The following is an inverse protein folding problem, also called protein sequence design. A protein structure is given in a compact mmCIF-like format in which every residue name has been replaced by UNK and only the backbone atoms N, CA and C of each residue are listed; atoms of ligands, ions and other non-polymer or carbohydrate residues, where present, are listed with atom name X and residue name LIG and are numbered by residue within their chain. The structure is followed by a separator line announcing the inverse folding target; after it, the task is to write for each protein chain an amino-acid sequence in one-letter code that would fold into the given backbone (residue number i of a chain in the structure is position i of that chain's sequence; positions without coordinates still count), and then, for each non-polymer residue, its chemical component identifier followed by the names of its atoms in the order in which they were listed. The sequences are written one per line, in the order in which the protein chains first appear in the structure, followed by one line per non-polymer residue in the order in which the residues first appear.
data_IF_283226871004
#
_entry.id   IF_283226871004
#
_cell.length_a   1.000
_cell.length_b   1.000
_cell.length_c   1.000
_cell.angle_alpha   90.00
_cell.angle_beta   90.00
_cell.angle_gamma   90.00
#
_symmetry.space_group_name_H-M   'P 1'
#
loop_
_entity.id
_entity.type
_entity.pdbx_description
1 polymer ?
#
# COMPACT_ATOMS: atom_id res chain seq x y z
N UNK A 1 -18.18 -49.74 -77.15
CA UNK A 1 -19.01 -49.34 -77.19
C UNK A 1 -19.88 -49.76 -76.18
N UNK A 2 -19.59 -48.81 -74.87
CA UNK A 2 -20.59 -48.65 -73.76
C UNK A 2 -20.40 -48.03 -73.28
N UNK A 3 -20.69 -46.67 -73.01
CA UNK A 3 -20.85 -45.48 -71.60
C UNK A 3 -21.74 -46.06 -70.26
N UNK A 4 -21.08 -46.18 -69.18
CA UNK A 4 -21.43 -45.16 -67.98
C UNK A 4 -21.00 -43.83 -67.08
N UNK A 5 -21.57 -43.21 -67.89
CA UNK A 5 -21.30 -41.77 -66.91
C UNK A 5 -21.70 -42.26 -65.00
N UNK A 6 -20.98 -41.87 -64.51
CA UNK A 6 -20.85 -41.99 -63.06
C UNK A 6 -20.90 -40.62 -62.45
N UNK A 7 -21.78 -39.36 -62.20
CA UNK A 7 -22.33 -38.62 -61.91
C UNK A 7 -21.82 -38.60 -60.42
N UNK A 8 -20.77 -38.08 -60.04
CA UNK A 8 -20.98 -38.00 -58.02
C UNK A 8 -20.24 -36.40 -58.09
N UNK A 9 -21.77 -36.22 -57.57
CA UNK A 9 -21.87 -34.17 -57.13
C UNK A 9 -20.33 -33.95 -56.10
N UNK A 10 -19.80 -32.98 -56.24
CA UNK A 10 -18.96 -31.90 -55.35
C UNK A 10 -19.96 -31.36 -54.56
N UNK A 11 -20.12 -31.93 -53.22
CA UNK A 11 -20.74 -31.44 -51.88
C UNK A 11 -19.77 -30.38 -51.89
N UNK A 12 -20.28 -29.16 -51.84
CA UNK A 12 -19.31 -28.00 -51.55
C UNK A 12 -19.75 -27.72 -49.60
N UNK A 13 -18.43 -28.12 -49.21
CA UNK A 13 -18.48 -28.17 -47.82
C UNK A 13 -18.80 -26.67 -47.37
N UNK A 14 -19.64 -25.92 -46.82
CA UNK A 14 -19.68 -24.94 -46.38
C UNK A 14 -19.16 -24.76 -45.31
N UNK A 15 -17.62 -24.61 -44.86
CA UNK A 15 -17.47 -24.30 -44.22
C UNK A 15 -17.95 -22.82 -43.28
N UNK A 16 -19.02 -23.72 -42.02
CA UNK A 16 -19.31 -22.85 -41.20
C UNK A 16 -18.56 -22.02 -40.03
N UNK A 17 -18.19 -20.15 -40.67
CA UNK A 17 -17.46 -19.59 -39.73
C UNK A 17 -17.44 -19.38 -38.81
N UNK A 18 -17.24 -19.90 -37.68
CA UNK A 18 -17.91 -19.29 -36.02
C UNK A 18 -17.43 -18.63 -35.93
N UNK A 19 -18.69 -17.71 -36.11
CA UNK A 19 -18.44 -15.99 -35.62
C UNK A 19 -18.13 -16.20 -33.93
N UNK A 20 -16.94 -16.56 -33.36
CA UNK A 20 -16.49 -15.97 -32.07
C UNK A 20 -17.53 -14.76 -31.89
N UNK A 21 -18.61 -15.01 -31.44
CA UNK A 21 -19.31 -13.90 -30.65
C UNK A 21 -18.17 -13.33 -29.41
N UNK A 22 -17.25 -12.42 -29.42
CA UNK A 22 -16.65 -11.95 -28.37
C UNK A 22 -17.63 -11.37 -27.40
N UNK A 23 -18.52 -12.74 -26.47
CA UNK A 23 -19.34 -11.94 -25.29
C UNK A 23 -18.33 -10.76 -24.78
N UNK A 24 -17.92 -9.39 -24.98
CA UNK A 24 -17.86 -8.35 -24.52
C UNK A 24 -18.51 -8.88 -22.98
N UNK A 25 -18.06 -9.65 -21.90
CA UNK A 25 -19.02 -9.25 -20.56
C UNK A 25 -19.44 -8.13 -20.13
N UNK A 26 -20.62 -7.82 -20.56
CA UNK A 26 -20.95 -6.82 -19.74
C UNK A 26 -21.34 -7.19 -18.13
N UNK A 27 -20.50 -6.42 -17.04
CA UNK A 27 -21.05 -6.81 -15.76
C UNK A 27 -22.35 -6.47 -15.46
N UNK A 28 -22.77 -7.12 -15.44
CA UNK A 28 -24.49 -6.80 -14.97
C UNK A 28 -24.56 -6.74 -12.96
N UNK A 29 -25.33 -5.04 -13.16
CA UNK A 29 -25.29 -4.46 -11.64
C UNK A 29 -26.59 -4.97 -11.21
N UNK A 30 -26.35 -6.75 -11.11
CA UNK A 30 -27.99 -7.25 -10.57
C UNK A 30 -27.38 -7.97 -8.79
N UNK A 31 -27.91 -7.39 -7.72
CA UNK A 31 -27.55 -8.39 -6.55
C UNK A 31 -27.01 -9.30 -5.57
N UNK A 32 -25.83 -9.55 -6.94
CA UNK A 32 -24.86 -10.47 -6.34
C UNK A 32 -22.95 -10.14 -6.38
N UNK A 33 -23.25 -8.85 -6.56
CA UNK A 33 -21.74 -8.41 -7.07
C UNK A 33 -21.15 -7.56 -7.97
N UNK A 34 -20.59 -6.35 -7.97
CA UNK A 34 -20.20 -6.32 -9.28
C UNK A 34 -18.89 -5.39 -8.82
N UNK A 35 -19.00 -4.54 -7.68
CA UNK A 35 -17.95 -3.36 -7.66
C UNK A 35 -16.62 -4.12 -6.75
N UNK A 36 -15.29 -4.58 -7.07
CA UNK A 36 -14.56 -4.53 -6.19
C UNK A 36 -14.10 -4.37 -4.77
N UNK A 37 -13.61 -4.81 -3.84
CA UNK A 37 -13.08 -4.04 -2.53
C UNK A 37 -11.75 -3.94 -2.72
N UNK A 38 -11.59 -2.91 -1.62
CA UNK A 38 -9.66 -2.42 -1.77
C UNK A 38 -9.12 -3.83 -1.12
N UNK A 39 -9.51 -4.66 -0.79
CA UNK A 39 -8.68 -5.40 -0.47
C UNK A 39 -8.03 -6.60 -2.29
N UNK A 40 -9.57 -6.51 -3.04
CA UNK A 40 -9.33 -7.08 -4.15
C UNK A 40 -8.53 -6.66 -5.02
N UNK A 41 -8.52 -5.38 -5.18
CA UNK A 41 -8.42 -4.41 -5.91
C UNK A 41 -6.80 -3.35 -5.42
N UNK A 42 -6.53 -2.85 -4.49
CA UNK A 42 -5.83 -2.07 -4.12
C UNK A 42 -4.78 -2.63 -4.49
N UNK A 43 -3.98 -1.60 -4.99
CA UNK A 43 -1.89 -1.93 -5.72
C UNK A 43 -1.02 -1.29 -4.87
N UNK A 44 0.26 -1.77 -5.24
CA UNK A 44 1.03 -0.15 -4.36
C UNK A 44 1.26 -0.20 -3.47
N UNK A 45 1.56 1.11 -2.69
CA UNK A 45 1.86 1.88 -1.41
C UNK A 45 0.45 1.59 -0.53
N UNK A 46 -1.10 2.06 -1.50
CA UNK A 46 -2.20 1.69 -1.00
C UNK A 46 -2.48 0.23 -0.03
N UNK A 47 -2.11 -0.75 -1.33
CA UNK A 47 -2.40 -2.29 -0.74
C UNK A 47 -1.53 -2.50 0.87
N UNK A 48 -0.29 -1.64 0.49
CA UNK A 48 0.98 -2.14 1.89
C UNK A 48 0.44 -1.71 2.83
N UNK A 49 -0.37 -0.14 2.85
CA UNK A 49 -0.76 0.24 3.96
C UNK A 49 -1.68 -0.28 4.88
N UNK A 50 -3.11 -0.49 3.85
CA UNK A 50 -3.41 -1.70 4.43
C UNK A 50 -3.66 -3.15 4.19
N UNK A 51 -2.63 -3.49 4.18
CA UNK A 51 -2.07 -4.71 4.77
C UNK A 51 -1.33 -4.60 6.42
N UNK A 52 -0.75 -3.21 6.28
CA UNK A 52 -0.01 -3.18 7.37
C UNK A 52 -1.07 -2.63 8.71
N UNK A 53 -2.20 -2.09 7.97
CA UNK A 53 -2.97 -1.77 9.61
C UNK A 53 -3.58 -2.48 9.61
N UNK A 54 -4.06 -4.03 9.55
CA UNK A 54 -4.75 -4.94 9.49
C UNK A 54 -3.93 -5.71 10.44
N UNK A 55 -2.37 -5.41 10.18
CA UNK A 55 -1.48 -5.95 11.42
C UNK A 55 -1.45 -5.24 12.51
N UNK A 56 -2.18 -3.90 12.96
CA UNK A 56 -1.84 -3.12 13.86
C UNK A 56 -0.49 -2.66 13.47
N UNK A 57 -0.31 -2.35 12.60
CA UNK A 57 1.29 -1.57 12.46
C UNK A 57 1.12 -0.47 11.67
N UNK A 58 2.36 0.56 11.70
CA UNK A 58 1.93 1.72 11.27
C UNK A 58 3.65 2.24 10.66
N UNK A 59 3.74 1.32 9.46
CA UNK A 59 5.52 1.88 8.95
C UNK A 59 5.26 3.03 8.15
N UNK A 60 3.87 3.94 7.88
CA UNK A 60 4.22 4.80 6.82
C UNK A 60 4.05 6.34 7.77
N UNK A 61 3.94 5.96 9.36
CA UNK A 61 3.90 7.14 9.94
C UNK A 61 2.28 8.11 10.14
N UNK A 62 1.11 7.51 9.63
CA UNK A 62 -0.09 7.76 9.69
C UNK A 62 -0.81 8.16 10.71
N UNK A 63 -0.72 7.58 11.93
CA UNK A 63 -0.94 8.04 12.91
C UNK A 63 0.07 8.68 13.79
N UNK A 64 -0.55 9.46 15.23
CA UNK A 64 0.06 10.27 16.25
C UNK A 64 1.40 8.66 16.54
N UNK A 65 2.95 9.51 16.74
CA UNK A 65 3.58 8.86 17.45
C UNK A 65 2.81 8.64 19.02
N UNK A 66 3.52 7.44 19.43
CA UNK A 66 3.35 7.09 21.26
C UNK A 66 3.72 7.67 22.24
N UNK A 67 3.22 7.99 22.86
CA UNK A 67 4.11 8.78 24.00
C UNK A 67 4.85 8.53 24.85
N UNK A 68 6.22 8.85 25.47
CA UNK A 68 7.18 8.66 26.27
C UNK A 68 7.28 9.50 27.33
N UNK A 69 8.21 9.20 28.19
CA UNK A 69 8.16 9.70 29.81
C UNK A 69 9.55 11.10 29.01
N UNK A 70 9.92 11.04 28.05
CA UNK A 70 11.26 11.42 28.03
C UNK A 70 12.34 11.59 29.03
N UNK A 71 12.29 10.62 29.59
CA UNK A 71 13.57 10.73 30.63
C UNK A 71 14.68 9.98 29.55
N UNK A 72 16.25 9.78 30.61
CA UNK A 72 17.07 9.28 29.66
C UNK A 72 16.75 7.76 29.54
N UNK A 73 16.37 7.31 30.71
CA UNK A 73 16.04 5.82 30.74
C UNK A 73 15.18 5.30 29.54
N UNK A 74 13.59 6.26 29.54
CA UNK A 74 12.25 6.27 28.88
C UNK A 74 12.43 7.50 27.89
N UNK A 75 13.12 7.47 27.07
CA UNK A 75 13.39 8.07 25.76
C UNK A 75 12.34 8.45 24.45
N UNK A 76 11.84 9.53 24.24
CA UNK A 76 11.09 9.19 22.72
C UNK A 76 11.82 8.74 21.72
N UNK A 77 11.03 7.19 21.55
CA UNK A 77 11.51 6.32 20.15
C UNK A 77 11.24 7.23 18.65
N UNK A 78 12.23 7.83 18.13
CA UNK A 78 11.96 7.68 16.89
C UNK A 78 12.25 6.99 15.55
N UNK A 79 11.28 6.33 14.96
CA UNK A 79 11.84 4.84 14.04
C UNK A 79 12.22 6.40 12.73
N UNK A 80 13.56 5.64 12.28
CA UNK A 80 13.98 6.71 10.57
C UNK A 80 14.25 5.26 9.59
N UNK A 81 14.25 5.79 8.91
CA UNK A 81 14.57 5.04 7.44
C UNK A 81 16.40 5.14 7.37
N UNK A 82 16.93 6.43 7.76
CA UNK A 82 17.82 7.17 7.51
C UNK A 82 18.84 7.65 8.89
N UNK A 83 20.33 7.64 9.24
CA UNK A 83 21.08 8.29 10.19
C UNK A 83 20.35 9.38 10.87
N UNK A 84 19.22 10.10 10.19
CA UNK A 84 18.97 11.29 10.67
C UNK A 84 17.33 11.46 10.31
N UNK A 85 16.19 12.28 11.23
CA UNK A 85 15.20 12.70 11.16
C UNK A 85 14.71 13.74 11.61
N UNK A 86 14.03 14.87 11.04
CA UNK A 86 13.46 15.58 11.93
C UNK A 86 12.56 15.27 12.83
N UNK A 87 12.74 16.26 14.36
CA UNK A 87 11.87 16.04 14.96
C UNK A 87 11.08 17.58 15.40
N UNK A 88 10.33 17.41 15.69
CA UNK A 88 9.15 18.91 16.12
C UNK A 88 8.87 17.96 17.44
N UNK A 89 9.52 19.10 18.74
CA UNK A 89 8.88 18.83 20.41
C UNK A 89 8.12 20.13 20.45
N UNK A 90 6.78 19.78 20.58
CA UNK A 90 5.79 20.22 21.31
C UNK A 90 6.01 20.05 23.02
N UNK A 91 6.61 21.61 23.75
CA UNK A 91 7.52 21.46 25.33
C UNK A 91 6.48 20.92 25.87
N UNK A 92 5.31 21.96 25.71
CA UNK A 92 4.02 21.90 26.79
C UNK A 92 2.78 22.00 25.89
N UNK A 93 1.79 21.34 26.21
CA UNK A 93 0.33 20.67 25.58
C UNK A 93 0.00 22.49 24.78
N UNK A 94 0.04 23.10 25.55
CA UNK A 94 -0.77 24.72 24.93
C UNK A 94 -0.05 25.48 24.28
N UNK A 95 1.14 25.22 23.98
CA UNK A 95 2.46 26.33 23.33
C UNK A 95 2.05 25.68 21.76
N UNK A 96 2.03 26.94 20.72
CA UNK A 96 1.85 27.47 19.79
C UNK A 96 3.01 27.34 19.10
N UNK A 97 4.37 27.20 19.30
CA UNK A 97 4.87 27.33 18.81
C UNK A 97 6.25 25.86 18.81
N UNK A 98 6.57 25.00 17.85
CA UNK A 98 7.14 23.63 17.70
C UNK A 98 8.70 24.27 17.66
N UNK A 99 9.26 22.83 18.57
CA UNK A 99 11.11 23.17 18.41
C UNK A 99 11.41 22.23 17.70
N UNK A 100 12.33 22.24 16.64
CA UNK A 100 12.57 21.74 16.33
C UNK A 100 14.52 21.53 15.66
N UNK A 101 14.16 20.67 15.47
CA UNK A 101 15.97 19.98 15.16
C UNK A 101 16.00 18.16 14.50
N UNK A 102 17.31 18.79 14.07
CA UNK A 102 17.71 17.27 13.42
C UNK A 102 18.08 16.09 14.71
N UNK A 103 17.49 15.06 14.60
CA UNK A 103 17.46 14.13 15.43
C UNK A 103 18.84 12.86 14.85
N UNK A 104 19.91 12.75 15.04
CA UNK A 104 20.97 11.45 14.33
C UNK A 104 20.93 10.13 15.09
N UNK A 105 21.54 9.41 14.68
CA UNK A 105 21.93 8.18 14.96
C UNK A 105 22.92 7.74 16.00
N UNK A 106 22.49 7.02 16.55
CA UNK A 106 23.33 6.85 18.04
C UNK A 106 22.72 7.23 19.32
N UNK A 107 24.01 8.37 19.73
CA UNK A 107 23.23 8.47 21.57
C UNK A 107 21.58 9.25 21.39
N UNK A 108 21.02 9.15 22.53
CA UNK A 108 19.99 9.84 23.14
C UNK A 108 20.36 11.45 22.58
N UNK A 109 19.29 12.05 22.14
CA UNK A 109 19.71 14.12 22.00
C UNK A 109 18.23 14.28 22.89
N UNK A 110 18.54 15.49 23.41
CA UNK A 110 17.80 16.30 23.85
C UNK A 110 16.84 17.69 23.03
N UNK A 111 15.88 18.20 23.25
CA UNK A 111 15.05 18.94 23.19
C UNK A 111 15.97 20.18 23.05
N UNK A 112 16.36 20.77 22.33
CA UNK A 112 16.54 22.15 23.00
C UNK A 112 16.19 22.72 23.87
N UNK A 113 15.02 23.09 23.64
CA UNK A 113 14.25 24.14 24.75
C UNK A 113 13.51 23.22 26.09
N UNK A 114 12.98 21.89 26.27
CA UNK A 114 12.34 21.51 27.43
C UNK A 114 13.59 20.45 27.97
N UNK A 115 14.30 20.00 27.30
CA UNK A 115 15.20 18.95 27.56
C UNK A 115 15.38 17.25 27.51
N UNK A 116 13.90 17.31 27.13
CA UNK A 116 13.23 16.03 26.79
C UNK A 116 13.81 15.01 26.05
N UNK A 117 14.02 13.85 26.13
CA UNK A 117 15.17 12.85 25.15
C UNK A 117 14.58 12.41 24.11
N UNK A 118 15.63 12.06 23.38
CA UNK A 118 15.01 11.08 22.03
C UNK A 118 16.04 10.27 21.28
N UNK A 119 15.54 9.09 20.99
CA UNK A 119 16.28 8.41 20.48
C UNK A 119 15.95 7.81 19.14
N UNK A 120 16.64 7.87 18.18
CA UNK A 120 16.73 7.43 16.60
C UNK A 120 16.75 5.84 16.64
N UNK A 121 15.99 5.34 16.10
CA UNK A 121 16.01 3.92 16.00
C UNK A 121 15.98 3.31 14.63
N UNK A 122 16.55 2.52 13.82
CA UNK A 122 16.28 2.34 12.61
C UNK A 122 15.12 1.36 12.59
N UNK A 123 14.50 1.53 11.28
CA UNK A 123 13.40 0.82 11.06
C UNK A 123 12.84 1.01 9.51
N UNK A 124 12.88 -0.74 9.19
CA UNK A 124 13.17 -0.97 8.23
C UNK A 124 11.74 -0.86 7.37
N UNK A 125 10.92 -0.15 6.15
CA UNK A 125 10.45 0.00 5.79
C UNK A 125 9.56 -1.38 4.81
N UNK A 126 8.34 -1.94 4.99
CA UNK A 126 7.86 -3.35 3.95
C UNK A 126 8.02 -2.69 2.85
N UNK A 127 8.84 -3.72 1.61
CA UNK A 127 8.57 -3.88 0.54
C UNK A 127 7.46 -4.71 -0.24
#
# INVERSE_FOLDING_TARGET
MASRLLLRACGISVMARNRVLARTGRRAMASGGGIPTDEEQAAGLERRVLQALKKGKDPYSIFKPKEYAGTKEDPHIVPGISDKRLVGCLCEEDNTAIVWFWLHEGNPQRCPSCGSYYKLIHHELPH
#
